data_IF_584907640241
#
_entry.id   IF_584907640241
#
_cell.length_a   1.000
_cell.length_b   1.000
_cell.length_c   1.000
_cell.angle_alpha   90.00
_cell.angle_beta   90.00
_cell.angle_gamma   90.00
#
_symmetry.space_group_name_H-M   'P 1'
#
loop_
_entity.id
_entity.type
_entity.pdbx_description
1 polymer ?
#
# COMPACT_ATOMS: atom_id res chain seq x y z
N UNK A 1 -42.85 27.49 21.65
CA UNK A 1 -42.57 28.60 21.09
C UNK A 1 -41.00 28.84 20.45
N UNK A 2 -41.29 28.70 19.58
CA UNK A 2 -41.69 29.63 18.68
C UNK A 2 -40.44 31.02 17.96
N UNK A 3 -39.55 30.63 16.88
CA UNK A 3 -39.74 31.64 15.99
C UNK A 3 -38.94 31.16 14.46
N UNK A 4 -39.27 31.46 13.69
CA UNK A 4 -39.14 30.85 12.19
C UNK A 4 -38.09 32.00 11.68
N UNK A 5 -37.20 31.45 10.47
CA UNK A 5 -37.26 32.38 9.47
C UNK A 5 -35.39 33.03 9.12
N UNK A 6 -34.87 33.53 8.06
CA UNK A 6 -35.58 33.05 6.68
C UNK A 6 -34.42 32.47 5.67
N UNK A 7 -34.93 32.23 4.64
CA UNK A 7 -33.97 31.59 3.06
C UNK A 7 -33.85 32.71 2.94
N UNK A 8 -32.80 33.04 1.64
CA UNK A 8 -32.51 34.07 0.50
C UNK A 8 -32.09 33.30 -0.80
N UNK A 9 -33.28 33.47 -1.40
CA UNK A 9 -33.07 32.81 -2.90
C UNK A 9 -31.89 34.21 -4.02
N UNK A 10 -31.56 34.04 -4.89
CA UNK A 10 -31.08 34.95 -5.45
C UNK A 10 -31.26 34.13 -6.87
N UNK A 11 -32.14 34.80 -7.70
CA UNK A 11 -32.40 34.98 -9.37
C UNK A 11 -31.85 35.83 -9.83
N UNK A 12 -31.30 35.71 -11.10
CA UNK A 12 -31.06 36.90 -12.23
C UNK A 12 -29.81 36.56 -12.74
N UNK A 13 -29.45 36.65 -13.75
CA UNK A 13 -30.26 36.90 -15.14
C UNK A 13 -29.55 36.45 -16.09
N UNK A 14 -30.11 35.63 -17.44
CA UNK A 14 -29.65 35.37 -18.62
C UNK A 14 -29.71 36.88 -19.67
N UNK A 15 -28.78 36.37 -20.50
CA UNK A 15 -28.48 37.93 -21.54
C UNK A 15 -28.56 36.96 -22.62
N UNK A 16 -30.05 36.88 -23.75
CA UNK A 16 -29.56 36.37 -25.09
C UNK A 16 -29.18 37.79 -25.63
N UNK A 17 -28.44 38.02 -26.82
CA UNK A 17 -28.04 38.63 -27.77
C UNK A 17 -28.64 38.08 -29.09
N UNK A 18 -29.35 38.32 -29.40
CA UNK A 18 -30.59 38.40 -30.91
C UNK A 18 -29.73 39.51 -31.66
N UNK A 19 -28.88 39.33 -32.94
CA UNK A 19 -28.73 40.77 -34.01
C UNK A 19 -29.06 40.22 -35.44
N UNK A 20 -30.33 40.65 -35.88
CA UNK A 20 -30.74 40.72 -36.93
C UNK A 20 -30.10 41.12 -37.66
N UNK A 21 -30.07 40.66 -39.20
CA UNK A 21 -29.14 40.95 -40.35
C UNK A 21 -29.55 41.95 -40.87
N UNK A 22 -28.54 42.76 -41.89
CA UNK A 22 -28.17 42.76 -43.48
C UNK A 22 -27.49 43.65 -43.70
N UNK A 23 -26.64 43.45 -44.58
CA UNK A 23 -25.47 44.06 -45.69
C UNK A 23 -24.91 43.12 -46.65
N UNK A 24 -25.76 42.93 -47.89
CA UNK A 24 -25.41 42.71 -49.20
C UNK A 24 -23.79 43.08 -49.82
N UNK A 25 -23.07 42.13 -50.14
CA UNK A 25 -21.75 42.15 -50.52
C UNK A 25 -21.13 41.10 -51.58
N UNK A 26 -20.88 41.25 -52.70
CA UNK A 26 -20.78 39.77 -53.20
C UNK A 26 -19.27 39.73 -53.45
N UNK A 27 -19.02 38.44 -52.72
CA UNK A 27 -17.38 38.07 -52.11
C UNK A 27 -17.65 36.77 -53.43
N UNK A 28 -16.30 37.18 -54.31
CA UNK A 28 -16.23 36.40 -55.38
C UNK A 28 -15.51 34.56 -54.77
N UNK A 29 -16.26 33.56 -55.07
CA UNK A 29 -16.17 32.05 -55.35
C UNK A 29 -14.82 31.51 -55.61
N UNK A 30 -13.87 32.49 -54.99
CA UNK A 30 -12.46 32.25 -55.53
C UNK A 30 -11.53 31.72 -54.18
N UNK A 31 -12.39 32.64 -53.51
CA UNK A 31 -11.26 32.58 -52.24
C UNK A 31 -11.68 31.53 -51.23
N UNK A 32 -13.26 31.06 -50.69
CA UNK A 32 -14.14 30.23 -50.37
C UNK A 32 -13.28 29.34 -50.82
N UNK A 33 -13.48 28.51 -51.72
CA UNK A 33 -12.69 27.06 -52.51
C UNK A 33 -11.09 27.29 -51.63
N UNK A 34 -10.19 28.26 -51.96
CA UNK A 34 -9.27 28.00 -51.29
C UNK A 34 -9.01 27.82 -49.74
N UNK A 35 -10.22 28.37 -48.50
CA UNK A 35 -9.84 27.87 -47.69
C UNK A 35 -10.48 26.71 -47.04
N UNK A 36 -11.75 26.35 -47.81
CA UNK A 36 -12.15 25.16 -47.40
C UNK A 36 -10.84 23.68 -48.10
N UNK A 37 -10.35 23.97 -49.24
CA UNK A 37 -9.09 22.87 -49.45
C UNK A 37 -8.97 23.05 -48.33
N UNK A 38 -7.88 24.58 -47.41
CA UNK A 38 -6.95 24.58 -46.60
C UNK A 38 -6.81 23.96 -45.25
N UNK A 39 -8.81 24.15 -45.02
CA UNK A 39 -9.06 23.46 -43.98
C UNK A 39 -8.77 22.01 -43.95
N UNK A 40 -9.16 21.51 -44.77
CA UNK A 40 -9.46 20.04 -45.38
C UNK A 40 -8.18 19.02 -45.39
N UNK A 41 -6.77 20.16 -45.66
CA UNK A 41 -5.74 19.76 -45.76
C UNK A 41 -5.07 20.01 -44.13
N UNK A 42 -5.47 20.05 -43.37
CA UNK A 42 -5.34 21.09 -41.90
C UNK A 42 -6.32 19.76 -40.89
N UNK A 43 -7.54 19.45 -42.06
CA UNK A 43 -8.11 18.12 -41.29
C UNK A 43 -7.32 16.53 -41.23
N UNK A 44 -6.87 16.45 -42.87
CA UNK A 44 -6.69 15.52 -43.35
C UNK A 44 -4.55 15.54 -42.52
N UNK A 45 -4.03 16.55 -42.13
CA UNK A 45 -2.54 16.44 -41.66
C UNK A 45 -2.85 16.72 -39.97
N UNK A 46 -4.49 17.07 -39.39
CA UNK A 46 -4.72 16.77 -37.78
C UNK A 46 -4.84 15.02 -37.46
N UNK A 47 -5.58 14.60 -38.56
CA UNK A 47 -6.21 13.26 -38.87
C UNK A 47 -4.63 12.07 -38.76
N UNK A 48 -3.94 12.63 -39.15
CA UNK A 48 -2.56 12.08 -40.00
C UNK A 48 -1.07 12.71 -39.06
N UNK A 49 -1.60 13.28 -37.70
CA UNK A 49 -0.70 13.50 -36.99
C UNK A 49 -1.34 13.09 -35.07
N UNK A 50 -2.38 12.13 -35.55
CA UNK A 50 -2.69 11.23 -34.50
C UNK A 50 -1.21 10.31 -34.86
N UNK A 51 -0.25 10.75 -33.78
CA UNK A 51 0.70 10.01 -33.54
C UNK A 51 0.43 8.93 -33.61
N UNK A 52 0.98 8.04 -33.93
CA UNK A 52 2.03 6.07 -33.96
C UNK A 52 1.77 6.65 -32.45
N UNK A 53 1.35 5.81 -32.09
CA UNK A 53 1.11 5.56 -29.77
C UNK A 53 1.93 4.46 -30.58
N UNK A 54 3.70 4.55 -30.15
CA UNK A 54 4.12 3.16 -29.83
C UNK A 54 3.54 2.75 -28.98
N UNK A 55 3.51 1.17 -29.88
CA UNK A 55 2.19 0.26 -29.17
C UNK A 55 3.33 0.53 -27.49
N UNK A 56 2.49 1.04 -26.80
CA UNK A 56 3.33 0.66 -25.51
C UNK A 56 2.92 -0.98 -25.45
N UNK A 57 4.34 -1.74 -25.11
CA UNK A 57 4.09 -2.89 -24.67
C UNK A 57 3.07 -3.19 -23.50
N UNK A 58 2.00 -3.21 -23.60
CA UNK A 58 1.04 -4.01 -22.53
C UNK A 58 0.84 -5.29 -22.38
N UNK A 59 2.46 -5.86 -22.47
CA UNK A 59 2.50 -7.01 -22.12
C UNK A 59 2.95 -7.39 -20.94
N UNK A 60 2.89 -8.16 -19.90
CA UNK A 60 3.22 -8.48 -18.29
C UNK A 60 3.79 -9.45 -18.07
N UNK A 61 4.50 -9.93 -17.59
CA UNK A 61 5.30 -11.19 -16.81
C UNK A 61 4.64 -11.39 -15.44
N UNK A 62 3.66 -11.83 -15.02
CA UNK A 62 3.38 -11.87 -14.12
C UNK A 62 3.46 -12.86 -12.73
N UNK A 63 4.58 -13.19 -11.58
CA UNK A 63 5.50 -13.56 -11.19
C UNK A 63 4.30 -14.43 -10.02
N UNK A 64 4.96 -15.96 -9.95
CA UNK A 64 4.06 -16.43 -9.64
C UNK A 64 4.52 -16.42 -8.16
N UNK A 65 3.87 -15.55 -6.96
CA UNK A 65 4.09 -15.33 -5.73
C UNK A 65 3.36 -16.07 -4.46
N UNK A 66 2.69 -17.09 -4.84
CA UNK A 66 2.06 -17.81 -4.37
C UNK A 66 0.57 -17.41 -3.46
N UNK A 67 -0.27 -18.35 -2.83
CA UNK A 67 -1.52 -17.42 -2.10
C UNK A 67 -1.37 -16.66 -0.85
N UNK A 68 -1.88 -15.58 -1.04
CA UNK A 68 -1.62 -14.72 0.31
C UNK A 68 -2.27 -15.04 1.42
N UNK A 69 -2.94 -15.58 1.39
CA UNK A 69 -4.13 -16.52 2.71
C UNK A 69 -3.24 -17.19 2.83
N UNK A 70 -2.57 -18.37 1.98
CA UNK A 70 -1.94 -19.68 2.65
C UNK A 70 -1.36 -19.08 3.31
N UNK A 71 -0.04 -18.09 2.64
CA UNK A 71 1.33 -17.64 3.43
C UNK A 71 0.74 -16.95 4.81
N UNK A 72 -0.41 -16.18 4.61
CA UNK A 72 -0.68 -16.12 6.06
C UNK A 72 -0.98 -16.89 7.40
N UNK A 73 -1.80 -17.60 6.80
CA UNK A 73 -1.91 -19.06 7.59
C UNK A 73 -0.65 -19.90 7.85
N UNK A 74 0.05 -20.09 6.91
CA UNK A 74 1.86 -21.11 6.79
C UNK A 74 2.30 -19.62 7.97
N UNK A 75 2.68 -18.56 7.83
CA UNK A 75 3.82 -17.60 8.87
C UNK A 75 2.63 -17.16 10.33
N UNK A 76 1.03 -17.86 10.52
CA UNK A 76 0.85 -17.59 11.76
C UNK A 76 0.55 -16.16 11.96
N UNK A 77 0.33 -15.54 10.81
CA UNK A 77 -0.27 -13.96 10.69
C UNK A 77 -1.83 -13.74 10.77
N UNK A 78 -2.10 -12.28 11.58
CA UNK A 78 -3.51 -11.88 11.19
C UNK A 78 -4.13 -11.53 9.88
N UNK A 79 -2.63 -10.81 9.09
CA UNK A 79 -3.43 -10.24 8.13
C UNK A 79 -2.20 -10.80 6.90
N UNK A 80 -2.93 -10.76 5.72
CA UNK A 80 -2.24 -10.92 4.38
C UNK A 80 -1.39 -9.60 3.81
N UNK A 81 -0.28 -9.97 2.85
CA UNK A 81 0.36 -9.21 2.44
C UNK A 81 -0.13 -8.57 1.28
N UNK A 82 -0.21 -7.72 0.02
CA UNK A 82 -0.91 -7.31 -1.12
C UNK A 82 -0.62 -8.50 -2.12
N UNK A 83 -2.04 -8.45 -2.89
CA UNK A 83 -2.03 -9.50 -3.96
C UNK A 83 -1.81 -8.81 -5.28
N UNK A 84 -1.13 -7.72 -5.31
CA UNK A 84 -1.00 -6.89 -6.57
C UNK A 84 0.34 -6.60 -7.13
N UNK A 85 0.23 -7.24 -8.36
CA UNK A 85 1.37 -7.11 -9.27
C UNK A 85 0.85 -5.96 -10.40
N UNK A 86 1.27 -4.64 -10.17
CA UNK A 86 0.85 -3.57 -10.73
C UNK A 86 0.96 -3.22 -12.51
N UNK A 87 0.36 -2.42 -12.87
CA UNK A 87 0.30 -2.51 -14.09
C UNK A 87 0.49 -1.23 -14.84
N UNK A 88 0.65 -0.24 -14.03
CA UNK A 88 0.53 0.95 -14.11
C UNK A 88 -0.43 1.47 -15.58
N UNK A 89 -1.86 0.78 -15.31
CA UNK A 89 -2.92 1.31 -16.34
C UNK A 89 -3.73 1.58 -15.07
N UNK A 90 -4.70 2.26 -15.56
CA UNK A 90 -5.89 2.64 -14.89
C UNK A 90 -7.28 2.03 -15.74
N UNK A 91 -8.34 1.22 -15.62
CA UNK A 91 -9.96 1.79 -15.60
C UNK A 91 -10.29 2.30 -15.71
N UNK A 92 -11.74 3.30 -16.23
CA UNK A 92 -12.35 4.23 -16.07
C UNK A 92 -13.47 3.43 -15.63
N UNK A 93 -14.54 3.72 -14.44
CA UNK A 93 -15.56 3.25 -14.36
C UNK A 93 -16.45 2.37 -15.83
N UNK A 94 -16.96 1.61 -15.53
CA UNK A 94 -17.63 0.51 -16.64
C UNK A 94 -16.36 0.30 -18.37
N UNK A 95 -15.41 0.88 -17.76
CA UNK A 95 -14.31 0.89 -19.12
C UNK A 95 -14.21 -0.71 -19.59
N UNK A 96 -14.64 -1.28 -20.70
CA UNK A 96 -14.37 -2.84 -20.62
C UNK A 96 -12.41 -2.84 -20.86
N UNK A 97 -12.22 -3.58 -20.58
CA UNK A 97 -10.65 -3.91 -20.66
C UNK A 97 -10.56 -5.57 -21.46
N UNK A 98 -10.10 -5.88 -22.13
CA UNK A 98 -9.83 -7.02 -22.69
C UNK A 98 -8.33 -7.38 -22.44
N UNK A 99 -8.31 -8.98 -22.20
CA UNK A 99 -6.78 -9.60 -21.71
C UNK A 99 -7.05 -10.94 -22.17
N UNK A 100 -5.54 -11.22 -22.80
CA UNK A 100 -5.38 -12.31 -23.11
C UNK A 100 -4.14 -12.87 -21.86
N UNK A 101 -4.54 -14.22 -21.49
CA UNK A 101 -3.67 -14.83 -21.13
C UNK A 101 -3.26 -15.69 -21.56
N UNK A 102 -1.79 -15.98 -21.17
CA UNK A 102 -0.96 -17.13 -22.18
C UNK A 102 -1.38 -18.03 -21.01
N UNK A 103 -0.58 -19.45 -21.67
CA UNK A 103 -0.39 -21.12 -20.47
C UNK A 103 -1.85 -21.36 -20.94
N UNK A 104 -1.61 -22.20 -19.57
CA UNK A 104 -3.09 -23.03 -19.53
C UNK A 104 -3.58 -23.30 -17.71
N UNK A 105 -2.52 -21.96 -17.24
CA UNK A 105 -3.25 -21.46 -15.49
C UNK A 105 -4.34 -20.39 -15.42
N UNK A 106 -5.06 -20.52 -14.93
CA UNK A 106 -5.69 -18.90 -14.23
C UNK A 106 -5.04 -18.03 -13.46
N UNK A 107 -5.58 -17.35 -13.94
CA UNK A 107 -4.90 -15.56 -13.33
C UNK A 107 -5.70 -14.82 -12.49
N UNK A 108 -5.66 -13.82 -11.34
CA UNK A 108 -6.61 -12.99 -11.11
C UNK A 108 -6.33 -11.44 -11.40
N UNK A 109 -7.43 -10.96 -12.01
CA UNK A 109 -7.11 -9.65 -11.54
C UNK A 109 -7.61 -8.76 -11.06
N UNK A 110 -7.62 -7.44 -10.65
CA UNK A 110 -8.18 -6.17 -9.54
C UNK A 110 -8.13 -5.60 -10.84
N UNK A 111 -9.33 -4.77 -10.15
CA UNK A 111 -9.50 -3.41 -10.85
C UNK A 111 -9.74 -2.04 -9.60
N UNK A 112 -8.83 -1.45 -8.94
CA UNK A 112 -9.45 -0.47 -8.25
C UNK A 112 -8.15 -1.08 -7.11
N UNK A 113 -7.94 -0.54 -6.42
CA UNK A 113 -6.76 -0.63 -4.68
C UNK A 113 -7.37 -0.05 -3.69
N UNK A 114 -7.08 -1.38 -2.78
CA UNK A 114 -7.92 -1.18 -1.26
C UNK A 114 -7.23 0.20 -0.58
N UNK A 115 -8.50 0.88 0.36
CA UNK A 115 -7.91 2.14 0.84
C UNK A 115 -7.82 3.15 -0.18
N UNK A 116 -7.47 3.21 -1.40
CA UNK A 116 -7.51 4.59 -1.99
C UNK A 116 -8.73 4.82 -2.52
N UNK A 117 -9.54 3.34 -3.28
CA UNK A 117 -10.34 4.22 -4.60
C UNK A 117 -11.73 4.05 -3.60
N UNK A 118 -11.70 3.08 -2.22
CA UNK A 118 -12.49 3.49 -1.33
C UNK A 118 -11.93 2.96 0.30
N UNK A 119 -12.78 3.45 1.59
CA UNK A 119 -12.79 2.86 2.67
C UNK A 119 -12.38 1.29 2.85
N UNK A 120 -11.84 0.97 4.03
CA UNK A 120 -11.50 -0.56 4.30
C UNK A 120 -12.33 -1.13 5.21
N UNK A 121 -13.81 -0.36 4.61
CA UNK A 121 -15.10 -1.21 5.29
C UNK A 121 -16.14 -1.59 3.78
N UNK A 122 -15.75 -1.14 2.55
CA UNK A 122 -16.15 -0.99 1.37
C UNK A 122 -15.16 -1.38 0.41
N UNK A 123 -14.02 -2.63 0.81
CA UNK A 123 -13.51 -3.41 0.22
C UNK A 123 -14.13 -3.93 -0.60
N UNK A 124 -15.28 -4.11 -1.12
CA UNK A 124 -16.44 -4.84 -1.57
C UNK A 124 -16.27 -3.74 -3.38
N UNK A 125 -16.14 -2.70 -3.26
CA UNK A 125 -16.21 -1.90 -4.03
C UNK A 125 -14.62 -2.39 -5.13
N UNK A 126 -13.60 -2.84 -4.78
CA UNK A 126 -12.43 -3.44 -5.70
C UNK A 126 -12.82 -4.92 -6.23
N UNK A 127 -12.98 -4.47 -7.44
CA UNK A 127 -13.43 -5.86 -8.49
C UNK A 127 -12.39 -6.83 -8.20
N UNK A 128 -12.83 -7.82 -8.14
CA UNK A 128 -11.54 -9.00 -8.72
C UNK A 128 -11.96 -9.97 -9.47
N UNK A 129 -11.49 -10.66 -10.84
CA UNK A 129 -11.65 -11.52 -11.61
C UNK A 129 -10.98 -12.93 -11.46
N UNK A 130 -11.51 -13.74 -12.10
CA UNK A 130 -10.89 -14.80 -12.70
C UNK A 130 -10.72 -14.83 -14.14
N UNK A 131 -9.44 -14.63 -14.60
CA UNK A 131 -9.10 -14.97 -15.79
C UNK A 131 -8.82 -16.11 -16.40
N UNK A 132 -9.59 -16.85 -17.02
CA UNK A 132 -8.87 -18.14 -17.77
C UNK A 132 -7.78 -18.14 -19.21
N UNK A 133 -7.28 -18.94 -19.58
CA UNK A 133 -6.32 -18.60 -20.57
C UNK A 133 -7.38 -18.43 -21.92
N UNK A 134 -6.52 -17.55 -22.32
CA UNK A 134 -7.02 -17.25 -23.95
C UNK A 134 -7.90 -15.64 -23.33
N UNK A 135 -8.40 -14.85 -24.28
CA UNK A 135 -8.96 -13.67 -24.31
C UNK A 135 -10.05 -13.85 -23.20
N UNK A 136 -10.06 -12.47 -22.25
CA UNK A 136 -11.02 -12.78 -21.53
C UNK A 136 -11.64 -10.78 -21.32
N UNK A 137 -12.94 -10.40 -21.06
CA UNK A 137 -13.19 -9.09 -20.90
C UNK A 137 -14.25 -9.18 -19.94
N UNK A 138 -13.52 -7.73 -19.12
CA UNK A 138 -13.98 -7.66 -18.02
C UNK A 138 -14.41 -6.07 -17.99
N UNK A 139 -15.05 -5.69 -17.18
CA UNK A 139 -15.67 -4.42 -16.37
C UNK A 139 -15.60 -3.96 -14.43
N UNK A 140 -15.07 -3.23 -14.17
CA UNK A 140 -15.85 -2.70 -13.30
C UNK A 140 -16.31 -1.45 -12.54
N UNK A 141 -17.46 -1.41 -11.93
CA UNK A 141 -18.44 -0.54 -12.11
C UNK A 141 -17.88 0.70 -11.50
N UNK A 142 -17.05 0.81 -10.63
CA UNK A 142 -15.98 1.61 -10.02
C UNK A 142 -15.08 2.01 -10.77
N UNK A 143 -14.09 1.65 -11.27
CA UNK A 143 -12.87 1.87 -12.36
C UNK A 143 -11.82 1.64 -11.17
N UNK A 144 -10.88 2.10 -11.80
CA UNK A 144 -9.28 1.89 -11.00
C UNK A 144 -8.12 1.10 -11.62
N UNK A 145 -6.88 1.45 -10.36
CA UNK A 145 -5.48 1.01 -10.94
C UNK A 145 -6.17 -0.55 -11.23
N UNK A 146 -5.57 -1.63 -11.91
CA UNK A 146 -5.32 -3.16 -12.39
C UNK A 146 -4.31 -3.14 -12.13
N UNK A 147 -4.84 -4.43 -11.38
CA UNK A 147 -3.68 -5.25 -10.74
C UNK A 147 -3.83 -6.73 -11.30
N UNK A 148 -2.50 -7.82 -11.68
CA UNK A 148 -2.66 -8.80 -11.68
C UNK A 148 -2.23 -9.66 -10.52
N UNK A 149 -2.68 -10.81 -10.51
CA UNK A 149 -2.42 -11.67 -8.93
C UNK A 149 -2.44 -13.88 -9.91
N UNK A 150 -0.50 -13.71 -9.81
CA UNK A 150 -1.16 -15.27 -9.87
C UNK A 150 -0.80 -16.12 -8.46
N UNK A 151 -1.41 -16.63 -8.12
CA UNK A 151 -1.45 -17.70 -6.78
C UNK A 151 -0.13 -18.70 -6.96
N UNK A 152 0.71 -18.91 -7.90
CA UNK A 152 1.11 -20.37 -8.11
C UNK A 152 2.73 -19.60 -7.52
N UNK A 153 3.13 -21.22 -6.80
CA UNK A 153 4.23 -21.08 -6.09
C UNK A 153 5.47 -20.93 -7.36
N UNK A 154 5.71 -20.08 -7.73
CA UNK A 154 6.68 -20.04 -8.77
C UNK A 154 6.24 -19.81 -10.01
N UNK A 155 7.59 -19.68 -10.95
CA UNK A 155 7.21 -19.46 -12.58
C UNK A 155 6.51 -18.19 -12.71
N UNK A 156 6.47 -18.14 -14.28
CA UNK A 156 5.07 -16.52 -14.40
C UNK A 156 4.08 -17.08 -15.51
N UNK A 157 3.47 -16.33 -15.56
CA UNK A 157 2.14 -16.16 -16.92
C UNK A 157 2.12 -14.97 -17.16
N UNK A 158 2.11 -14.98 -18.36
CA UNK A 158 2.03 -14.32 -19.42
C UNK A 158 0.92 -13.34 -19.66
N UNK A 159 0.91 -12.07 -19.62
CA UNK A 159 -0.92 -11.58 -19.99
C UNK A 159 -0.46 -10.14 -20.66
N UNK A 160 -1.61 -9.81 -21.62
CA UNK A 160 -1.04 -8.81 -22.74
C UNK A 160 -2.88 -8.27 -22.46
N UNK A 161 -2.60 -6.47 -21.98
CA UNK A 161 -3.97 -6.60 -22.26
C UNK A 161 -3.91 -5.35 -23.57
N UNK A 162 -5.22 -5.69 -24.27
CA UNK A 162 -5.34 -5.46 -25.71
C UNK A 162 -5.72 -4.23 -26.29
N UNK A 163 -7.29 -4.11 -24.95
CA UNK A 163 -8.09 -3.08 -25.33
C UNK A 163 -8.46 -2.45 -23.88
N UNK A 164 -8.25 -1.34 -23.69
CA UNK A 164 -8.61 -0.33 -22.30
C UNK A 164 -7.48 -0.23 -21.77
N UNK A 165 -7.59 0.88 -20.51
CA UNK A 165 -6.80 0.60 -19.58
C UNK A 165 -5.97 2.42 -20.29
N UNK A 166 -5.91 2.93 -19.46
CA UNK A 166 -5.45 4.80 -19.63
C UNK A 166 -3.69 4.63 -18.77
N UNK A 167 -2.98 4.67 -18.82
CA UNK A 167 -1.58 4.87 -18.45
C UNK A 167 -1.45 5.71 -17.35
N UNK A 168 -0.75 5.58 -16.46
CA UNK A 168 -0.63 6.49 -15.13
C UNK A 168 0.34 6.47 -14.98
N UNK A 169 1.13 7.67 -14.26
CA UNK A 169 2.83 7.18 -13.55
C UNK A 169 2.70 6.17 -12.35
N UNK A 170 3.94 5.30 -13.33
CA UNK A 170 4.17 4.37 -12.46
C UNK A 170 5.78 4.24 -12.27
N UNK A 171 6.19 4.53 -11.15
CA UNK A 171 7.69 4.27 -11.05
C UNK A 171 7.76 3.30 -10.51
N UNK A 172 9.20 2.50 -11.04
CA UNK A 172 9.99 1.32 -10.93
C UNK A 172 11.06 0.91 -10.60
N UNK A 173 11.76 0.43 -9.02
CA UNK A 173 12.84 0.80 -9.07
C UNK A 173 13.79 -0.29 -9.59
N UNK A 174 15.31 0.45 -10.33
CA UNK A 174 15.63 -0.78 -11.25
C UNK A 174 15.70 -0.11 -12.74
N UNK A 175 14.45 0.90 -13.15
CA UNK A 175 13.92 1.20 -14.45
C UNK A 175 13.99 2.77 -14.57
N UNK A 176 13.79 2.92 -13.21
CA UNK A 176 13.31 4.51 -13.50
C UNK A 176 13.94 5.04 -12.92
N UNK A 177 14.60 6.79 -12.93
CA UNK A 177 14.99 7.63 -12.67
C UNK A 177 14.44 8.54 -11.78
N UNK A 178 14.44 9.89 -10.97
CA UNK A 178 13.68 10.14 -10.44
C UNK A 178 13.54 11.80 -11.13
N UNK A 179 14.15 11.69 -12.67
CA UNK A 179 13.87 12.84 -13.65
C UNK A 179 12.35 12.08 -14.96
N UNK A 180 12.68 10.56 -15.01
CA UNK A 180 11.48 9.78 -15.22
C UNK A 180 10.15 9.79 -14.81
N UNK A 181 10.32 9.78 -13.05
CA UNK A 181 8.93 10.22 -12.10
C UNK A 181 8.71 11.34 -12.73
N UNK A 182 9.27 12.40 -12.63
CA UNK A 182 9.15 14.39 -12.68
C UNK A 182 8.35 14.31 -14.48
N UNK A 183 8.86 13.82 -15.13
CA UNK A 183 8.20 13.30 -16.64
C UNK A 183 7.15 12.53 -16.88
N UNK A 184 7.07 11.63 -15.94
CA UNK A 184 5.14 11.13 -15.74
C UNK A 184 4.52 12.07 -14.97
N UNK A 185 4.23 12.64 -14.04
CA UNK A 185 3.78 13.66 -13.51
C UNK A 185 3.65 14.54 -14.07
N UNK A 186 4.31 15.15 -15.04
CA UNK A 186 3.91 16.54 -15.94
C UNK A 186 3.26 15.88 -17.45
N UNK A 187 3.38 14.70 -17.81
CA UNK A 187 2.67 14.13 -18.91
C UNK A 187 1.25 13.50 -18.49
N UNK A 188 1.13 13.33 -17.40
CA UNK A 188 -0.39 12.95 -16.96
C UNK A 188 -0.28 13.27 -15.41
N UNK A 189 -0.79 14.62 -15.78
CA UNK A 189 -1.17 15.70 -14.52
C UNK A 189 -2.49 15.26 -13.56
N UNK A 190 -3.78 14.64 -14.00
CA UNK A 190 -4.55 14.37 -13.96
C UNK A 190 -4.65 12.87 -13.62
N UNK A 191 -3.42 12.33 -13.68
CA UNK A 191 -3.80 10.67 -13.08
C UNK A 191 -4.23 10.46 -12.03
N UNK A 192 -4.93 9.12 -11.95
CA UNK A 192 -5.90 8.94 -10.63
C UNK A 192 -5.18 8.38 -9.52
N UNK A 193 -3.88 8.13 -10.11
CA UNK A 193 -3.19 7.65 -8.84
C UNK A 193 -1.37 7.46 -9.45
N UNK A 194 -0.66 7.62 -8.87
CA UNK A 194 0.85 7.30 -8.79
C UNK A 194 1.07 6.06 -8.01
N UNK A 195 1.76 5.46 -8.64
CA UNK A 195 2.42 3.76 -8.15
C UNK A 195 4.13 3.90 -8.20
N UNK A 196 5.04 3.63 -7.06
CA UNK A 196 6.02 3.69 -6.51
C UNK A 196 6.18 2.49 -6.51
N UNK A 197 7.07 1.20 -7.40
CA UNK A 197 7.17 0.08 -7.12
C UNK A 197 8.86 -0.25 -6.58
N UNK A 198 9.02 -0.83 -5.39
CA UNK A 198 10.10 -1.66 -4.85
C UNK A 198 10.20 -2.95 -5.20
N UNK A 199 11.33 -3.24 -4.49
CA UNK A 199 11.31 -4.87 -4.76
C UNK A 199 10.63 -5.36 -3.50
N UNK A 200 10.20 -4.88 -2.40
CA UNK A 200 9.83 -5.51 -1.37
C UNK A 200 8.18 -4.39 -1.34
N UNK A 201 8.25 -3.28 -1.79
CA UNK A 201 6.99 -2.50 -1.39
C UNK A 201 6.40 -2.00 -2.27
N UNK A 202 5.09 -1.40 -2.51
CA UNK A 202 4.69 -0.98 -3.68
C UNK A 202 3.53 0.32 -3.00
N UNK A 203 3.71 1.84 -3.20
CA UNK A 203 3.14 2.79 -2.67
C UNK A 203 2.19 3.14 -3.80
N UNK A 204 0.85 3.13 -3.47
CA UNK A 204 -0.03 4.34 -4.49
C UNK A 204 -0.82 5.17 -3.27
N UNK A 205 -0.82 7.09 -4.34
CA UNK A 205 -0.61 7.80 -3.85
C UNK A 205 -1.14 9.03 -4.83
N UNK A 206 -2.02 10.04 -4.30
CA UNK A 206 -2.13 10.76 -5.72
C UNK A 206 -0.94 11.76 -6.01
N UNK A 207 -0.88 11.85 -7.31
CA UNK A 207 -0.15 12.85 -7.74
C UNK A 207 0.14 13.93 -6.88
N UNK A 208 -0.98 15.21 -6.82
CA UNK A 208 -0.80 15.78 -5.18
C UNK A 208 -0.14 15.65 -4.26
N UNK A 209 -0.30 14.33 -3.53
CA UNK A 209 0.29 13.92 -2.50
C UNK A 209 2.22 13.50 -2.82
N UNK A 210 2.31 12.91 -4.34
CA UNK A 210 3.57 12.80 -4.46
C UNK A 210 4.40 14.23 -4.73
N UNK A 211 4.20 14.95 -5.46
CA UNK A 211 4.52 16.22 -5.84
C UNK A 211 4.94 17.16 -4.18
N UNK A 212 3.62 17.01 -3.70
CA UNK A 212 3.94 17.74 -2.25
C UNK A 212 4.87 17.57 -1.15
N UNK A 213 5.16 15.84 -1.07
CA UNK A 213 5.53 15.28 0.23
C UNK A 213 7.01 14.26 -0.45
N UNK A 214 6.59 14.28 -1.75
CA UNK A 214 8.52 13.28 -2.08
C UNK A 214 8.89 14.37 -2.88
N UNK A 215 8.64 15.18 -3.93
CA UNK A 215 9.06 15.74 -4.98
C UNK A 215 9.74 17.49 -4.07
N UNK A 216 8.12 17.61 -3.05
CA UNK A 216 8.53 18.89 -2.37
C UNK A 216 9.63 19.22 -1.44
N UNK A 217 9.80 17.65 -0.53
CA UNK A 217 11.02 17.22 0.24
C UNK A 217 12.14 17.00 -0.60
N UNK A 218 12.51 17.18 -1.88
CA UNK A 218 13.50 16.93 -2.59
C UNK A 218 14.27 15.23 -2.64
N UNK A 219 13.06 14.63 -1.99
CA UNK A 219 13.46 13.12 -1.95
C UNK A 219 13.73 12.24 -3.49
N UNK A 220 14.52 11.37 -3.32
CA UNK A 220 14.93 10.49 -4.38
C UNK A 220 14.23 9.12 -4.28
N UNK A 221 13.28 8.78 -5.05
CA UNK A 221 11.92 7.82 -5.09
C UNK A 221 13.20 6.52 -5.03
N UNK A 222 14.07 6.15 -5.74
CA UNK A 222 15.23 5.34 -5.65
C UNK A 222 15.63 4.86 -4.25
N UNK A 223 16.29 5.97 -3.98
CA UNK A 223 16.92 6.38 -2.32
C UNK A 223 15.63 5.81 -1.67
N UNK A 224 14.31 6.25 -1.39
CA UNK A 224 12.90 5.78 -0.77
C UNK A 224 12.94 4.71 -0.81
N UNK A 225 12.56 3.76 -2.23
CA UNK A 225 12.11 2.32 -2.07
C UNK A 225 13.12 1.54 -1.55
N UNK A 226 14.61 1.86 -1.85
CA UNK A 226 15.71 0.99 -1.53
C UNK A 226 15.63 0.98 0.14
N UNK A 227 15.03 1.94 0.95
CA UNK A 227 15.11 2.31 2.62
C UNK A 227 14.18 1.51 2.76
N UNK A 228 12.87 1.71 2.50
CA UNK A 228 11.55 0.89 2.36
C UNK A 228 11.78 -0.58 1.78
N UNK A 229 12.36 -0.76 1.13
CA UNK A 229 12.98 -2.23 0.94
C UNK A 229 13.78 -2.77 2.32
N UNK A 230 14.58 -2.01 2.58
CA UNK A 230 15.49 -2.20 3.82
C UNK A 230 14.99 -2.24 5.37
N UNK A 231 13.88 -1.52 5.63
CA UNK A 231 13.32 -1.69 6.49
C UNK A 231 12.35 -3.43 6.41
N UNK A 232 11.95 -3.20 5.70
CA UNK A 232 10.93 -4.61 5.38
C UNK A 232 11.98 -6.07 5.48
N UNK A 233 12.85 -5.75 4.80
CA UNK A 233 13.87 -6.93 5.31
C UNK A 233 13.78 -6.91 6.78
N UNK A 234 14.12 -5.53 7.40
CA UNK A 234 14.77 -6.03 9.35
C UNK A 234 13.43 -6.44 9.58
N UNK A 235 12.16 -6.17 9.44
CA UNK A 235 11.07 -6.51 9.64
C UNK A 235 10.87 -8.04 9.72
N UNK A 236 11.38 -8.72 8.69
CA UNK A 236 11.19 -9.91 8.21
C UNK A 236 12.22 -10.74 8.55
N UNK A 237 13.50 -10.48 9.04
CA UNK A 237 14.00 -10.79 9.69
C UNK A 237 13.84 -11.01 11.54
N UNK A 238 13.21 -10.63 12.35
CA UNK A 238 12.52 -10.38 13.51
C UNK A 238 11.14 -11.44 13.13
N UNK A 239 10.58 -11.40 12.08
CA UNK A 239 9.58 -12.74 11.72
C UNK A 239 10.44 -13.86 12.00
N UNK A 240 11.65 -14.17 11.64
CA UNK A 240 12.44 -15.51 11.52
C UNK A 240 12.29 -15.76 10.41
N UNK A 241 12.63 -15.11 8.88
CA UNK A 241 11.93 -15.35 7.99
C UNK A 241 13.55 -15.23 6.93
N UNK A 242 13.82 -16.30 5.90
CA UNK A 242 14.97 -16.05 5.09
C UNK A 242 14.51 -15.11 4.01
N UNK A 243 15.63 -14.64 2.94
CA UNK A 243 15.40 -14.35 1.55
C UNK A 243 15.11 -15.80 0.88
N UNK A 244 14.55 -16.46 1.26
CA UNK A 244 14.61 -17.66 -0.06
C UNK A 244 13.26 -18.23 0.60
N UNK A 245 13.03 -17.47 2.05
CA UNK A 245 11.66 -18.28 3.19
C UNK A 245 10.05 -17.47 2.46
N UNK A 246 10.51 -15.83 2.59
CA UNK A 246 9.64 -14.89 3.24
C UNK A 246 8.69 -14.85 1.96
N UNK A 247 7.85 -14.32 2.12
CA UNK A 247 6.87 -13.94 1.42
C UNK A 247 6.81 -12.40 0.39
N UNK A 248 6.51 -13.36 -1.06
CA UNK A 248 7.50 -12.27 -1.92
C UNK A 248 6.70 -11.36 -2.44
N UNK A 249 5.13 -11.06 -1.67
CA UNK A 249 4.47 -10.22 -2.07
C UNK A 249 4.38 -8.70 -1.69
N UNK A 250 4.20 -7.54 -1.44
CA UNK A 250 4.75 -6.39 -1.32
C UNK A 250 3.85 -6.09 0.11
N UNK A 251 4.72 -5.31 1.09
CA UNK A 251 4.08 -4.24 1.70
C UNK A 251 3.72 -2.98 1.24
N UNK A 252 2.37 -3.09 1.06
CA UNK A 252 1.63 -1.81 0.35
C UNK A 252 1.40 -0.08 1.05
N UNK A 253 2.18 0.56 0.69
CA UNK A 253 1.65 1.47 1.85
C UNK A 253 0.74 3.15 0.71
N UNK A 254 -0.69 3.28 1.21
CA UNK A 254 -1.41 4.02 0.62
C UNK A 254 -1.88 4.61 1.15
N UNK A 255 -1.98 5.91 0.20
CA UNK A 255 -2.77 7.27 0.55
C UNK A 255 -4.27 6.80 1.32
N UNK A 256 -5.24 7.24 1.81
CA UNK A 256 -6.01 6.88 2.50
C UNK A 256 -7.41 8.50 2.27
N UNK A 257 -7.97 8.64 1.70
CA UNK A 257 -9.41 9.87 2.08
C UNK A 257 -10.38 9.37 2.50
N UNK A 258 -11.44 8.40 2.67
CA UNK A 258 -12.10 8.22 2.78
C UNK A 258 -12.77 7.77 4.30
N UNK A 259 -11.74 7.31 5.31
CA UNK A 259 -11.74 7.52 6.53
C UNK A 259 -11.15 8.36 7.82
N UNK A 260 -12.19 9.81 7.10
CA UNK A 260 -10.92 10.80 8.32
C UNK A 260 -10.97 10.30 9.98
N UNK A 261 -11.76 9.67 10.13
CA UNK A 261 -11.34 9.66 11.75
C UNK A 261 -10.03 8.70 12.21
N UNK A 262 -9.57 8.38 11.38
CA UNK A 262 -8.24 7.24 11.58
C UNK A 262 -7.39 8.42 11.23
N UNK A 263 -5.98 7.86 11.63
CA UNK A 263 -4.67 8.50 10.98
C UNK A 263 -3.46 7.69 10.17
N UNK A 264 -3.57 6.33 10.63
CA UNK A 264 -2.88 5.72 9.62
C UNK A 264 -4.16 4.26 10.41
N UNK A 265 -3.34 3.37 10.09
CA UNK A 265 -3.90 2.08 10.00
C UNK A 265 -3.45 0.42 8.96
N UNK A 266 -3.29 -0.41 9.58
CA UNK A 266 -3.23 -1.71 8.73
C UNK A 266 -4.14 -2.61 9.04
N UNK A 267 -4.44 -3.35 7.96
CA UNK A 267 -5.08 -4.68 7.71
C UNK A 267 -5.18 -5.42 6.45
N UNK A 268 -5.51 -6.31 6.33
CA UNK A 268 -5.29 -7.50 4.99
C UNK A 268 -4.97 -6.54 3.48
N UNK A 269 -3.60 -7.09 3.07
CA UNK A 269 -3.11 -6.39 1.53
C UNK A 269 -2.56 -5.14 2.20
N UNK A 270 -2.86 -4.78 3.12
CA UNK A 270 -1.96 -2.73 3.32
C UNK A 270 -1.96 -1.93 4.28
N UNK A 271 -1.54 -1.49 4.19
CA UNK A 271 -1.31 0.33 5.27
C UNK A 271 -1.73 1.11 4.34
N UNK A 272 -2.36 1.98 5.56
CA UNK A 272 -3.09 3.28 5.22
C UNK A 272 -2.56 4.17 5.45
N UNK A 273 -3.14 5.52 4.96
CA UNK A 273 -2.51 6.79 5.71
C UNK A 273 -3.49 8.27 5.48
N UNK A 274 -3.95 8.18 6.52
CA UNK A 274 -5.06 9.13 6.46
C UNK A 274 -5.13 10.89 5.76
N UNK A 275 -5.12 11.39 4.48
CA UNK A 275 -4.80 13.11 4.44
C UNK A 275 -3.19 12.93 4.49
N UNK A 276 -2.41 14.07 5.47
CA UNK A 276 -1.30 13.64 5.28
C UNK A 276 -0.39 13.47 5.79
N UNK A 277 -0.73 12.27 6.64
CA UNK A 277 0.15 11.32 7.22
C UNK A 277 0.67 10.49 6.23
N UNK A 278 0.42 10.75 5.01
CA UNK A 278 1.57 9.78 3.77
C UNK A 278 2.85 10.42 3.53
N UNK A 279 3.04 11.18 4.19
CA UNK A 279 4.51 12.06 3.95
C UNK A 279 5.28 11.66 4.85
N UNK A 280 5.23 10.50 5.66
CA UNK A 280 5.75 9.48 6.71
C UNK A 280 6.29 8.37 5.39
N UNK A 281 5.85 7.92 4.40
CA UNK A 281 6.05 6.81 3.50
C UNK A 281 6.54 7.73 2.39
N UNK A 282 6.38 9.05 2.09
CA UNK A 282 7.03 9.74 0.67
C UNK A 282 8.38 10.35 0.85
N UNK A 283 8.21 11.08 2.06
CA UNK A 283 9.60 11.54 2.89
C UNK A 283 10.62 10.79 2.99
N UNK A 284 11.73 10.71 2.24
CA UNK A 284 12.89 9.58 2.99
C UNK A 284 12.99 10.26 4.33
N UNK A 285 13.51 11.53 4.68
CA UNK A 285 14.07 12.06 5.92
C UNK A 285 12.65 11.81 6.86
N UNK A 286 11.96 11.77 6.95
CA UNK A 286 10.90 11.94 7.86
C UNK A 286 10.27 9.85 8.09
N UNK A 287 10.47 8.91 6.58
CA UNK A 287 10.76 7.81 6.43
C UNK A 287 11.79 7.18 7.79
N UNK A 288 13.01 8.11 7.78
CA UNK A 288 14.08 7.22 8.52
C UNK A 288 14.28 8.04 9.79
N UNK A 289 13.69 9.11 10.32
CA UNK A 289 14.29 10.02 11.39
C UNK A 289 13.38 9.82 12.50
N UNK A 290 11.81 9.72 11.67
CA UNK A 290 10.01 9.40 12.13
C UNK A 290 9.11 8.91 11.68
N UNK A 291 9.89 7.68 11.37
CA UNK A 291 9.12 6.82 10.71
C UNK A 291 8.24 5.76 11.20
N UNK A 292 8.07 5.70 12.66
CA UNK A 292 7.71 5.19 13.88
C UNK A 292 6.09 4.44 13.50
N UNK A 293 5.49 5.78 12.56
CA UNK A 293 4.02 5.07 11.86
C UNK A 293 3.77 3.81 10.89
N UNK A 294 4.47 4.23 9.68
CA UNK A 294 4.33 3.28 8.91
C UNK A 294 5.28 2.12 9.67
N UNK A 295 6.33 2.00 10.40
CA UNK A 295 6.79 0.77 10.53
C UNK A 295 5.98 0.36 11.53
N UNK A 296 5.55 0.97 12.55
CA UNK A 296 3.85 0.31 12.92
C UNK A 296 3.52 -0.46 12.00
N UNK A 297 2.68 -0.12 11.53
CA UNK A 297 1.73 -0.33 10.41
C UNK A 297 1.47 -2.00 9.77
N UNK A 298 3.78 -1.66 9.37
CA UNK A 298 4.50 -2.63 8.41
C UNK A 298 4.10 -4.05 9.45
N UNK A 299 4.49 -3.28 10.42
CA UNK A 299 4.70 -4.57 11.72
C UNK A 299 3.38 -5.27 11.78
N UNK A 300 1.94 -4.81 11.93
CA UNK A 300 0.60 -5.36 12.25
C UNK A 300 0.75 -6.25 11.31
N UNK A 301 0.89 -6.25 9.84
CA UNK A 301 1.38 -6.87 8.69
C UNK A 301 1.88 -8.51 9.06
N UNK A 302 2.84 -8.59 10.36
CA UNK A 302 3.65 -9.81 10.55
C UNK A 302 3.17 -10.46 11.72
N UNK A 303 2.04 -9.47 12.39
CA UNK A 303 2.04 -10.23 14.30
C UNK A 303 1.34 -11.63 14.00
N UNK A 304 2.10 -12.39 14.46
CA UNK A 304 1.95 -13.73 15.16
C UNK A 304 0.37 -13.91 15.71
N UNK A 305 -0.59 -14.96 15.63
CA UNK A 305 -1.55 -14.65 16.32
C UNK A 305 -1.46 -15.30 17.85
N UNK A 306 -0.43 -16.53 17.23
CA UNK A 306 -0.19 -17.82 18.28
C UNK A 306 0.31 -17.21 20.08
N UNK A 307 0.86 -16.13 20.26
CA UNK A 307 0.99 -15.47 21.11
C UNK A 307 0.99 -13.83 21.23
N UNK A 308 0.10 -13.54 20.34
CA UNK A 308 -0.92 -12.02 20.36
C UNK A 308 -2.01 -12.98 21.84
N UNK A 309 -1.88 -12.65 22.72
CA UNK A 309 -2.92 -12.46 23.95
C UNK A 309 -3.33 -11.14 24.59
N UNK A 310 -4.29 -11.28 25.11
CA UNK A 310 -5.27 -9.89 25.57
C UNK A 310 -4.50 -8.55 25.78
N UNK A 311 -4.59 -7.44 25.01
CA UNK A 311 -4.25 -6.10 24.90
C UNK A 311 -2.75 -6.38 24.45
N UNK A 312 -2.35 -6.96 23.03
CA UNK A 312 -1.39 -7.38 23.00
C UNK A 312 -0.82 -6.93 21.14
N UNK A 313 -2.19 -6.51 20.68
CA UNK A 313 -2.14 -6.23 19.42
C UNK A 313 -1.29 -4.65 19.19
N UNK A 314 -1.20 -3.54 19.65
CA UNK A 314 -0.55 -2.27 19.69
C UNK A 314 0.67 -2.75 20.78
N UNK A 315 0.64 -3.42 20.98
CA UNK A 315 2.66 -4.09 21.57
C UNK A 315 2.96 -4.57 20.60
N UNK A 316 3.06 -6.22 20.02
CA UNK A 316 3.58 -6.98 19.66
C UNK A 316 4.02 -6.52 18.13
N UNK A 317 2.97 -5.59 18.20
CA UNK A 317 4.05 -5.34 16.48
C UNK A 317 5.13 -4.48 16.34
N UNK A 318 4.72 -3.26 17.79
CA UNK A 318 5.79 -2.73 18.26
C UNK A 318 7.47 -3.35 18.42
N UNK A 319 7.76 -4.39 18.67
CA UNK A 319 8.90 -5.06 18.05
C UNK A 319 9.87 -4.95 16.58
N UNK A 320 8.79 -4.67 15.82
CA UNK A 320 9.19 -5.08 14.42
C UNK A 320 10.01 -3.20 14.20
N UNK A 321 8.97 -2.25 14.74
CA UNK A 321 9.34 -0.54 14.73
C UNK A 321 10.86 -0.42 15.47
N UNK A 322 10.91 -0.96 16.62
CA UNK A 322 11.62 -1.08 17.23
C UNK A 322 13.30 -1.47 16.81
N UNK A 323 12.77 -2.94 15.86
CA UNK A 323 14.44 -2.93 14.93
C UNK A 323 14.43 -2.07 14.28
N UNK A 324 13.29 -1.72 13.59
CA UNK A 324 13.74 -0.43 12.56
C UNK A 324 14.28 0.32 12.51
N UNK A 325 13.97 0.79 14.05
CA UNK A 325 14.66 2.20 14.71
C UNK A 325 16.21 2.46 14.95
N UNK A 326 16.07 0.82 15.78
CA UNK A 326 17.76 0.22 16.21
C UNK A 326 18.66 0.35 14.68
N UNK A 327 18.33 -0.14 13.88
CA UNK A 327 19.04 -0.32 12.38
C UNK A 327 19.27 0.42 11.83
N UNK A 328 18.49 1.56 12.09
CA UNK A 328 18.44 3.03 11.42
C UNK A 328 19.37 4.07 11.96
N UNK A 329 20.11 3.52 13.41
CA UNK A 329 20.95 4.20 14.17
C UNK A 329 19.66 5.33 14.53
N UNK A 330 18.38 5.02 14.92
CA UNK A 330 17.62 6.38 15.31
C UNK A 330 17.79 6.25 17.05
N UNK A 331 17.55 6.68 17.92
CA UNK A 331 18.28 6.10 19.12
C UNK A 331 16.10 6.05 19.92
N UNK A 332 16.26 5.12 20.71
CA UNK A 332 15.02 4.33 20.64
C UNK A 332 14.05 5.07 21.47
N UNK A 333 12.66 5.09 21.20
CA UNK A 333 11.52 5.63 21.51
C UNK A 333 11.04 5.19 23.03
N UNK A 334 11.45 4.15 23.45
CA UNK A 334 11.43 3.90 25.00
C UNK A 334 12.11 4.39 25.47
N UNK A 335 13.19 5.08 25.36
CA UNK A 335 14.30 6.02 26.11
C UNK A 335 13.68 7.18 25.81
N UNK A 336 13.72 7.58 24.64
CA UNK A 336 13.22 9.27 24.49
C UNK A 336 11.99 9.62 25.10
N UNK A 337 11.35 8.60 25.26
CA UNK A 337 9.86 8.67 25.88
C UNK A 337 9.69 8.70 27.19
N UNK A 338 10.21 8.36 27.89
CA UNK A 338 11.06 8.12 29.55
C UNK A 338 10.35 6.71 29.65
N UNK A 339 10.05 5.52 28.81
CA UNK A 339 9.29 4.33 29.49
C UNK A 339 9.75 3.92 30.67
N UNK A 340 10.73 2.99 30.04
CA UNK A 340 11.83 2.44 31.03
C UNK A 340 11.54 3.04 32.52
N UNK A 341 11.74 4.34 33.32
CA UNK A 341 11.24 4.57 34.73
C UNK A 341 9.82 4.13 34.77
N UNK A 342 9.00 3.80 33.90
CA UNK A 342 7.42 4.14 33.71
C UNK A 342 7.25 2.36 34.54
N UNK A 343 7.74 1.34 33.49
CA UNK A 343 7.86 0.36 33.40
C UNK A 343 8.51 -0.24 35.00
N UNK A 344 9.65 0.14 35.51
CA UNK A 344 10.30 -0.14 36.55
C UNK A 344 9.68 0.29 37.93
N UNK A 345 9.09 1.11 37.52
CA UNK A 345 7.64 1.80 38.47
C UNK A 345 6.63 0.75 38.44
N UNK A 346 6.33 0.14 38.02
CA UNK A 346 5.57 -1.03 37.41
C UNK A 346 5.48 -2.48 38.07
N UNK A 347 7.24 -2.85 38.03
CA UNK A 347 8.02 -3.77 38.38
C UNK A 347 7.93 -3.53 40.09
N UNK A 348 7.77 -2.36 41.17
CA UNK A 348 7.95 -2.37 42.34
C UNK A 348 6.81 -2.26 42.81
N UNK A 349 5.58 -2.96 41.94
CA UNK A 349 4.38 -3.14 42.62
C UNK A 349 3.80 -4.17 43.22
N UNK A 350 3.43 -4.73 44.24
CA UNK A 350 3.05 -5.55 45.30
C UNK A 350 2.37 -6.27 44.37
N UNK A 351 1.00 -6.09 43.90
CA UNK A 351 -0.23 -6.58 42.74
C UNK A 351 0.29 -6.35 41.52
N UNK A 352 0.82 -7.26 41.00
CA UNK A 352 1.38 -7.08 39.14
C UNK A 352 0.06 -7.86 38.53
N UNK A 353 -0.68 -6.94 37.57
CA UNK A 353 -1.49 -7.18 36.76
C UNK A 353 -1.44 -7.35 35.27
N UNK A 354 -0.47 -7.65 34.60
CA UNK A 354 0.20 -7.16 33.45
C UNK A 354 -0.88 -7.14 32.22
N UNK A 355 -2.22 -7.35 31.86
CA UNK A 355 -3.00 -7.01 31.34
C UNK A 355 -4.38 -5.60 31.75
N UNK A 356 -3.74 -5.52 32.53
CA UNK A 356 -4.09 -4.02 33.29
C UNK A 356 -3.29 -2.92 33.13
N UNK A 357 -2.06 -3.26 32.79
CA UNK A 357 -1.35 -2.03 32.02
C UNK A 357 -1.80 -1.39 30.92
N UNK A 358 -2.12 -0.25 31.18
CA UNK A 358 -3.02 0.35 30.23
C UNK A 358 -1.74 1.53 29.05
N UNK A 359 -0.45 1.59 29.49
CA UNK A 359 0.53 2.11 28.51
C UNK A 359 1.28 1.08 27.98
N UNK A 360 0.70 1.04 26.46
CA UNK A 360 1.34 0.15 25.55
C UNK A 360 2.75 -0.36 25.89
N UNK A 361 3.82 0.96 25.55
CA UNK A 361 4.68 0.95 25.63
C UNK A 361 5.77 0.41 27.05
N UNK A 362 4.86 0.83 28.28
CA UNK A 362 5.12 0.04 29.40
C UNK A 362 4.91 -1.66 29.38
N UNK A 363 4.27 -2.15 28.59
CA UNK A 363 4.14 -3.62 28.13
C UNK A 363 5.53 -4.30 27.08
N UNK A 364 5.56 -3.35 25.74
CA UNK A 364 6.52 -3.31 25.24
C UNK A 364 8.18 -3.42 26.06
N UNK A 365 8.58 -3.18 26.49
CA UNK A 365 9.72 -2.96 27.58
C UNK A 365 10.01 -4.49 28.30
N UNK A 366 8.90 -4.69 28.39
CA UNK A 366 9.49 -6.63 28.86
C UNK A 366 9.56 -7.50 27.66
N UNK A 367 8.92 -7.12 26.11
CA UNK A 367 9.37 -7.73 25.00
C UNK A 367 10.69 -7.17 24.78
N UNK A 368 10.95 -6.33 24.54
CA UNK A 368 12.35 -5.44 23.98
C UNK A 368 13.39 -5.77 24.97
N UNK A 369 13.48 -6.10 26.34
CA UNK A 369 13.94 -6.44 27.12
C UNK A 369 14.73 -8.08 26.46
N UNK A 370 13.59 -8.79 26.22
CA UNK A 370 14.06 -10.00 25.60
C UNK A 370 15.19 -9.97 24.37
N UNK A 371 14.62 -8.83 23.50
CA UNK A 371 15.75 -8.99 22.40
C UNK A 371 16.76 -8.48 23.12
N UNK A 372 16.61 -6.84 23.93
CA UNK A 372 18.45 -6.63 24.00
C UNK A 372 19.08 -7.95 25.32
N UNK A 373 18.34 -8.56 26.20
CA UNK A 373 19.60 -10.02 26.65
C UNK A 373 19.62 -11.27 26.15
N UNK A 374 18.75 -11.36 24.65
CA UNK A 374 19.29 -12.89 24.30
C UNK A 374 19.66 -12.75 22.65
N UNK A 375 19.80 -11.19 22.11
CA UNK A 375 20.29 -10.74 21.12
C UNK A 375 19.26 -10.63 19.97
N UNK A 376 19.75 -10.77 18.64
CA UNK A 376 18.75 -10.37 16.91
C UNK A 376 18.24 -11.52 16.96
N UNK A 377 18.44 -12.86 17.61
CA UNK A 377 18.12 -14.03 17.05
C UNK A 377 17.17 -14.21 18.54
N UNK A 378 16.61 -13.70 18.96
CA UNK A 378 15.78 -14.12 19.82
C UNK A 378 13.84 -14.39 19.27
N UNK A 379 13.19 -13.32 18.69
CA UNK A 379 12.47 -13.21 18.25
C UNK A 379 12.53 -13.83 17.12
N UNK A 380 13.56 -14.44 16.09
CA UNK A 380 13.28 -14.66 14.71
C UNK A 380 13.30 -16.21 15.31
N UNK A 381 13.93 -16.71 16.15
CA UNK A 381 13.96 -18.33 16.82
C UNK A 381 12.25 -18.51 17.83
N UNK A 382 11.72 -17.42 18.57
CA UNK A 382 10.78 -17.39 18.71
C UNK A 382 9.48 -17.83 17.90
N UNK A 383 9.29 -17.08 16.53
CA UNK A 383 8.59 -16.58 15.53
C UNK A 383 8.69 -17.86 15.04
N UNK A 384 9.88 -18.90 14.72
CA UNK A 384 10.08 -20.30 13.89
C UNK A 384 9.02 -21.14 15.24
N UNK A 385 9.42 -21.49 16.32
CA UNK A 385 9.30 -22.23 17.06
C UNK A 385 7.25 -22.39 17.17
N UNK A 386 6.84 -21.24 17.22
CA UNK A 386 5.26 -20.77 17.13
C UNK A 386 5.14 -20.99 15.54
N UNK A 387 5.54 -20.76 14.84
CA UNK A 387 5.45 -21.22 13.06
C UNK A 387 5.35 -23.05 13.24
N UNK A 388 5.80 -23.43 13.35
CA UNK A 388 6.26 -24.98 13.48
C UNK A 388 5.14 -26.09 14.32
N UNK A 389 5.02 -25.68 15.21
CA UNK A 389 4.05 -25.70 15.71
C UNK A 389 2.57 -26.91 15.33
N UNK A 390 2.41 -27.68 15.97
CA UNK A 390 1.29 -28.25 14.87
C UNK A 390 0.19 -27.50 15.48
N UNK A 391 -0.81 -27.33 14.32
CA UNK A 391 -2.79 -26.70 14.74
C UNK A 391 -3.01 -27.23 15.82
N UNK A 392 -2.76 -28.68 16.42
CA UNK A 392 -3.47 -28.80 17.66
C UNK A 392 -3.17 -28.14 18.76
N UNK A 393 -2.12 -27.84 19.03
CA UNK A 393 -1.05 -27.46 20.07
C UNK A 393 -1.15 -25.87 20.32
N UNK A 394 -1.42 -25.54 18.97
CA UNK A 394 -1.96 -24.15 19.34
C UNK A 394 -2.97 -23.51 20.12
N UNK A 395 -2.18 -22.33 21.48
CA UNK A 395 -3.03 -22.00 22.03
C UNK A 395 -4.20 -21.17 21.84
N UNK A 396 -5.24 -21.30 22.25
CA UNK A 396 -7.11 -21.16 21.93
C UNK A 396 -7.48 -19.98 23.06
N UNK A 397 -7.00 -20.03 24.25
CA UNK A 397 -7.19 -19.12 25.16
C UNK A 397 -5.90 -17.95 25.50
N UNK A 398 -6.20 -17.04 26.04
CA UNK A 398 -5.32 -15.76 26.43
C UNK A 398 -4.76 -16.42 27.60
N UNK A 399 -5.12 -16.95 28.45
CA UNK A 399 -4.29 -17.49 29.57
C UNK A 399 -3.20 -18.99 28.97
N UNK A 400 -3.92 -19.79 27.94
CA UNK A 400 -2.61 -20.26 27.77
C UNK A 400 -2.17 -20.30 26.54
N UNK A 401 -2.09 -18.93 25.85
CA UNK A 401 -1.26 -18.33 24.93
C UNK A 401 0.02 -17.35 26.34
N UNK A 402 -0.29 -16.90 27.50
CA UNK A 402 0.47 -16.47 28.19
C UNK A 402 1.49 -17.33 28.54
N UNK A 403 0.91 -18.47 29.04
CA UNK A 403 1.68 -19.70 29.40
C UNK A 403 2.79 -20.15 28.78
N UNK A 404 2.18 -20.39 27.74
CA UNK A 404 3.01 -21.09 26.66
C UNK A 404 4.36 -19.87 25.77
N UNK A 405 3.74 -18.32 25.07
CA UNK A 405 4.83 -17.83 25.71
C UNK A 405 5.81 -17.60 26.85
N UNK A 406 5.47 -17.68 27.83
CA UNK A 406 6.62 -18.31 29.28
C UNK A 406 7.27 -19.22 28.92
N UNK A 407 7.02 -20.46 28.37
CA UNK A 407 7.95 -21.69 27.89
C UNK A 407 8.17 -21.25 26.95
N UNK A 408 7.98 -21.14 25.88
CA UNK A 408 8.83 -20.76 24.35
C UNK A 408 9.97 -19.66 24.42
N UNK A 409 9.67 -18.89 25.04
CA UNK A 409 10.73 -17.29 25.69
C UNK A 409 11.58 -18.54 26.13
N UNK A 410 11.54 -19.35 27.06
CA UNK A 410 12.35 -20.26 28.41
C UNK A 410 13.44 -20.90 27.35
N UNK A 411 12.67 -21.42 26.58
CA UNK A 411 12.86 -22.64 25.52
C UNK A 411 13.99 -21.50 24.10
N UNK A 412 13.45 -20.99 23.84
CA UNK A 412 14.53 -19.78 22.84
C UNK A 412 15.94 -19.28 23.70
N UNK A 413 15.71 -18.42 25.01
CA UNK A 413 17.01 -18.10 25.83
C UNK A 413 17.83 -19.09 26.63
N UNK A 414 17.49 -20.61 26.47
CA UNK A 414 17.74 -21.75 27.31
C UNK A 414 18.25 -21.17 28.13
N UNK A 415 17.20 -20.67 29.28
CA UNK A 415 17.46 -19.78 30.79
C UNK A 415 15.79 -19.77 30.97
N UNK A 416 15.39 -20.58 32.22
CA UNK A 416 14.45 -20.21 32.53
C UNK A 416 13.74 -18.86 32.98
N UNK A 417 12.99 -18.66 32.66
CA UNK A 417 12.23 -17.30 32.63
C UNK A 417 11.26 -16.80 33.56
N UNK A 418 11.06 -17.96 34.05
CA UNK A 418 9.48 -17.93 35.18
C UNK A 418 9.95 -16.07 36.32
N UNK A 419 11.59 -15.89 36.51
CA UNK A 419 11.57 -14.86 37.56
C UNK A 419 11.57 -13.33 36.64
N UNK A 420 11.62 -13.47 35.41
CA UNK A 420 11.33 -12.42 34.02
C UNK A 420 10.38 -12.15 33.85
#
# INVERSE_FOLDING_TARGET
MGNNSKHKTRKILAATATVTMLATGMISSSDVFAEETQQQKNLSTSLQSEKSVKSENRTFTVPGKGDVEVLKQQERKSMAFSPYEPTGLYAKPNEQITINVEGNQDIQVYIGTYSYDASWREDSKIKSFTLKPGINTIQSPNGGMIYFYNKQQGGSIRTTITTGGTTTPFFELGKHTKQDLINMLDQYPNAHAVELKGERVLITASPARVKKYLLGSNTDPVQLLKKMDEATRIQDKVAGLSEEQVDKHYVHYVEENHSPDYYMYATSYRTAYVGDAIQYVLDINKFITDGWGPWHEAGHLRQQSPWKFYNMTEVQNNIYSLSVEKAFNQPSNLEKSGIYPKAFQYLEQVNKNYDEISDVFVKLVMLWQLQLAYGEDFYPKLHQLYRDMPSSELPQTDENKKQLFMISASKVAKQNLIPF
#
